data_IF_026604660354
#
_entry.id   IF_026604660354
#
_cell.length_a   1.000
_cell.length_b   1.000
_cell.length_c   1.000
_cell.angle_alpha   90.00
_cell.angle_beta   90.00
_cell.angle_gamma   90.00
#
_symmetry.space_group_name_H-M   'P 1'
#
loop_
_entity.id
_entity.type
_entity.pdbx_description
1 polymer ?
#
# COMPACT_ATOMS: atom_id res chain seq x y z
N UNK A 1 -8.47 -26.21 -2.34
CA UNK A 1 -6.95 -25.61 -1.61
C UNK A 1 -6.64 -24.38 -2.14
N UNK A 2 -6.08 -22.85 -1.64
CA UNK A 2 -5.43 -21.61 -2.31
C UNK A 2 -4.13 -22.40 -3.00
N UNK A 3 -4.02 -22.09 -4.25
CA UNK A 3 -2.38 -22.28 -5.06
C UNK A 3 -1.42 -21.67 -3.95
N UNK A 4 -0.63 -21.94 -3.07
CA UNK A 4 0.00 -21.50 -2.79
C UNK A 4 1.76 -22.83 -2.36
N UNK A 5 2.86 -21.72 -2.14
CA UNK A 5 3.61 -22.17 -2.56
C UNK A 5 4.67 -22.33 -0.99
N UNK A 6 5.39 -22.96 -0.86
CA UNK A 6 6.08 -22.55 0.17
C UNK A 6 7.68 -22.04 -0.36
N UNK A 7 8.04 -21.20 0.36
CA UNK A 7 9.83 -20.71 0.40
C UNK A 7 10.62 -20.66 1.47
N UNK A 8 11.98 -20.83 1.46
CA UNK A 8 12.33 -20.97 2.23
C UNK A 8 13.12 -19.87 2.51
N UNK A 9 13.84 -18.76 3.06
CA UNK A 9 13.89 -17.42 3.20
C UNK A 9 15.17 -17.12 4.16
N UNK A 10 16.44 -16.65 4.05
CA UNK A 10 17.13 -16.27 5.28
C UNK A 10 17.12 -14.32 5.62
N UNK A 11 16.72 -14.38 7.13
CA UNK A 11 16.29 -12.94 7.67
C UNK A 11 17.18 -13.07 8.89
N UNK A 12 17.41 -11.16 9.04
CA UNK A 12 18.43 -10.92 10.12
C UNK A 12 17.80 -11.69 11.75
N UNK A 13 18.45 -11.65 12.43
CA UNK A 13 18.15 -12.33 13.65
C UNK A 13 17.01 -10.98 14.45
N UNK A 14 17.00 -9.93 14.43
CA UNK A 14 16.46 -8.97 14.95
C UNK A 14 15.02 -8.84 14.31
N UNK A 15 14.90 -9.63 13.23
CA UNK A 15 13.64 -9.25 12.41
C UNK A 15 12.85 -10.86 12.98
N UNK A 16 13.88 -11.71 13.03
CA UNK A 16 13.14 -12.92 13.89
C UNK A 16 12.42 -12.87 15.24
N UNK A 17 13.30 -12.34 15.91
CA UNK A 17 12.53 -11.40 17.24
C UNK A 17 11.44 -11.25 17.18
N UNK A 18 11.15 -9.79 16.28
CA UNK A 18 10.22 -9.47 16.52
C UNK A 18 9.19 -10.46 16.09
N UNK A 19 9.36 -10.92 14.36
CA UNK A 19 8.26 -11.83 14.45
C UNK A 19 7.88 -12.87 15.21
N UNK A 20 8.58 -13.62 16.07
CA UNK A 20 8.46 -14.21 17.31
C UNK A 20 7.47 -13.34 18.17
N UNK A 21 7.98 -12.24 18.56
CA UNK A 21 7.12 -11.46 19.18
C UNK A 21 5.33 -11.08 18.63
N UNK A 22 5.50 -10.77 17.57
CA UNK A 22 4.33 -9.77 16.88
C UNK A 22 3.52 -12.35 16.85
N UNK A 23 3.98 -13.15 16.65
CA UNK A 23 3.44 -13.84 16.92
C UNK A 23 2.82 -14.83 18.12
N UNK A 24 3.49 -14.47 19.30
CA UNK A 24 3.03 -14.48 20.74
C UNK A 24 1.58 -13.48 21.36
N UNK A 25 2.15 -12.21 20.51
CA UNK A 25 1.17 -11.14 20.59
C UNK A 25 -0.25 -11.27 20.61
N UNK A 26 -0.23 -11.61 18.96
CA UNK A 26 -1.06 -11.41 18.12
C UNK A 26 -1.56 -13.30 17.68
N UNK A 27 -1.43 -13.67 18.24
CA UNK A 27 -1.11 -15.28 17.64
C UNK A 27 -1.33 -15.49 16.02
N UNK A 28 -1.13 -14.90 15.42
CA UNK A 28 -1.03 -15.27 14.00
C UNK A 28 0.29 -16.13 13.66
N UNK A 29 0.51 -16.65 12.57
CA UNK A 29 1.87 -17.49 11.95
C UNK A 29 2.35 -16.88 11.34
N UNK A 30 3.60 -17.38 10.86
CA UNK A 30 4.87 -16.62 10.31
C UNK A 30 4.53 -16.27 8.87
N UNK A 31 3.82 -17.66 7.88
CA UNK A 31 3.86 -16.72 6.95
C UNK A 31 2.56 -15.76 6.91
N UNK A 32 1.23 -15.83 7.81
CA UNK A 32 0.24 -14.88 7.62
C UNK A 32 1.01 -13.11 8.36
N UNK A 33 1.79 -13.47 9.08
CA UNK A 33 2.59 -11.68 9.62
C UNK A 33 3.66 -11.61 8.07
N UNK A 34 3.98 -12.34 7.33
CA UNK A 34 4.63 -11.86 5.88
C UNK A 34 4.02 -11.42 4.92
N UNK A 35 2.84 -12.49 4.91
CA UNK A 35 1.48 -12.23 3.72
C UNK A 35 1.46 -10.80 4.14
N UNK A 36 1.28 -10.64 5.42
CA UNK A 36 0.13 -9.09 5.39
C UNK A 36 1.01 -7.66 5.24
N UNK A 37 2.50 -8.37 5.83
CA UNK A 37 3.33 -7.05 5.89
C UNK A 37 4.06 -6.90 3.98
N UNK A 38 4.12 -8.13 3.40
CA UNK A 38 4.20 -7.75 1.87
C UNK A 38 3.10 -6.91 1.25
N UNK A 39 2.00 -7.63 1.91
CA UNK A 39 0.05 -6.65 0.89
C UNK A 39 0.67 -5.35 1.43
N UNK A 40 0.57 -4.67 2.49
CA UNK A 40 0.58 -3.43 3.01
C UNK A 40 1.52 -2.65 2.40
N UNK A 41 3.09 -3.59 1.98
CA UNK A 41 3.92 -3.11 1.32
C UNK A 41 3.77 -2.23 -0.16
N UNK A 42 3.25 -3.71 -0.99
CA UNK A 42 2.96 -3.71 -2.02
C UNK A 42 1.79 -2.45 -2.32
N UNK A 43 0.48 -2.83 -1.60
CA UNK A 43 -0.74 -1.66 -1.53
C UNK A 43 0.03 0.02 -1.08
N UNK A 44 1.41 0.20 -0.43
CA UNK A 44 1.06 1.48 -0.01
C UNK A 44 2.58 1.83 -1.50
N UNK A 45 2.91 0.93 -2.08
CA UNK A 45 3.86 1.30 -3.43
C UNK A 45 2.77 1.47 -4.59
N UNK A 46 1.65 1.21 -4.66
CA UNK A 46 1.01 0.90 -5.58
C UNK A 46 -0.13 2.68 -5.61
N UNK A 47 -0.47 3.06 -4.02
CA UNK A 47 -1.01 3.99 -3.77
C UNK A 47 0.04 5.20 -4.52
N UNK A 48 1.40 5.27 -3.70
CA UNK A 48 2.79 6.23 -4.27
C UNK A 48 2.36 6.28 -5.11
N UNK A 49 2.30 5.38 -6.54
CA UNK A 49 2.57 5.80 -8.14
C UNK A 49 1.24 5.77 -8.26
N UNK A 50 -0.18 5.67 -8.05
CA UNK A 50 -1.39 6.32 -8.42
C UNK A 50 -1.38 8.11 -8.00
N UNK A 51 -1.26 8.19 -7.00
CA UNK A 51 -0.65 9.89 -6.68
C UNK A 51 0.42 10.26 -7.37
N UNK A 52 1.58 9.50 -7.93
CA UNK A 52 1.98 10.36 -8.96
C UNK A 52 1.88 10.96 -10.33
N UNK A 53 0.66 9.80 -10.43
CA UNK A 53 0.15 9.84 -11.91
C UNK A 53 -0.93 10.77 -12.00
N UNK A 54 -1.95 10.59 -10.44
CA UNK A 54 -3.10 11.79 -10.51
C UNK A 54 -2.47 13.19 -10.59
N UNK A 55 -1.66 13.21 -9.57
CA UNK A 55 -0.68 14.50 -9.35
C UNK A 55 -0.79 15.17 -10.47
N UNK A 56 0.21 14.25 -11.69
CA UNK A 56 0.62 14.79 -12.57
C UNK A 56 -0.07 15.25 -13.79
N UNK A 57 -1.33 14.49 -13.95
CA UNK A 57 -2.62 15.01 -14.53
C UNK A 57 -3.60 16.02 -14.02
N UNK A 58 -3.62 16.15 -12.65
CA UNK A 58 -4.17 17.06 -12.30
C UNK A 58 -3.55 18.53 -12.48
N UNK A 59 -1.83 18.73 -12.27
CA UNK A 59 -1.14 19.67 -12.21
C UNK A 59 -1.45 19.61 -13.78
N UNK A 60 -1.58 19.29 -14.69
CA UNK A 60 -1.70 19.70 -16.43
C UNK A 60 -3.09 19.92 -16.26
N UNK A 61 -3.51 19.94 -15.65
CA UNK A 61 -5.35 20.47 -15.88
C UNK A 61 -5.69 21.63 -14.91
N UNK A 62 -4.86 22.12 -14.13
CA UNK A 62 -4.73 23.27 -13.49
C UNK A 62 -5.16 22.88 -12.15
N UNK A 63 -5.03 21.91 -11.73
CA UNK A 63 -5.85 21.65 -10.33
C UNK A 63 -5.00 20.98 -9.21
N UNK A 64 -4.91 21.90 -8.35
CA UNK A 64 -3.94 22.12 -7.41
C UNK A 64 -4.58 22.35 -5.92
N UNK A 65 -5.81 22.39 -5.72
CA UNK A 65 -6.60 22.88 -4.14
C UNK A 65 -7.97 21.91 -4.81
N UNK A 66 -8.93 21.85 -3.66
CA UNK A 66 -9.73 21.73 -4.01
C UNK A 66 -11.29 22.45 -4.76
N UNK A 67 -10.95 23.86 -4.82
CA UNK A 67 -11.65 25.23 -5.26
C UNK A 67 -11.50 24.87 -6.71
N UNK A 68 -9.99 24.71 -7.35
CA UNK A 68 -9.54 24.14 -8.50
C UNK A 68 -10.87 23.26 -9.04
N UNK A 69 -10.86 22.02 -8.48
CA UNK A 69 -12.17 20.95 -8.51
C UNK A 69 -13.41 21.77 -9.22
N UNK A 70 -13.93 21.89 -7.75
CA UNK A 70 -15.02 22.88 -7.95
C UNK A 70 -15.15 23.74 -9.21
N UNK A 71 -14.71 24.61 -9.31
CA UNK A 71 -14.34 25.12 -10.82
C UNK A 71 -15.09 24.08 -11.89
N UNK A 72 -13.92 23.39 -12.46
CA UNK A 72 -13.82 22.67 -13.92
C UNK A 72 -15.57 22.22 -13.29
N UNK A 73 -15.90 21.43 -12.50
CA UNK A 73 -16.79 20.49 -12.56
C UNK A 73 -18.76 21.57 -12.36
N UNK A 74 -18.27 22.81 -12.32
CA UNK A 74 -19.61 23.56 -12.06
C UNK A 74 -18.95 23.91 -14.26
N UNK A 75 -17.88 24.03 -14.41
CA UNK A 75 -17.47 24.46 -16.10
C UNK A 75 -18.27 22.90 -16.91
N UNK A 76 -18.04 22.21 -16.49
CA UNK A 76 -18.57 20.90 -17.89
C UNK A 76 -20.08 20.61 -17.58
N UNK A 77 -20.50 20.75 -16.35
CA UNK A 77 -22.02 20.57 -16.07
C UNK A 77 -22.81 21.58 -16.42
N UNK A 78 -22.53 22.76 -17.48
CA UNK A 78 -22.73 23.63 -18.53
C UNK A 78 -22.90 23.42 -19.51
#
# INVERSE_FOLDING_TARGET
>A
MKNTQAISVTIPVELAEIMNKIQKKKMKNYSSIVTEALTEYLLKEEYEEQVKKISKSAAKAGVFKMEDIDRIVHEVKH
#
